data_IF_129916996023
#
_entry.id   IF_129916996023
#
_cell.length_a   1.000
_cell.length_b   1.000
_cell.length_c   1.000
_cell.angle_alpha   90.00
_cell.angle_beta   90.00
_cell.angle_gamma   90.00
#
_symmetry.space_group_name_H-M   'P 1'
#
loop_
_entity.id
_entity.type
_entity.pdbx_description
1 polymer ?
#
# COMPACT_ATOMS: atom_id res chain seq x y z
N UNK A 1 10.46 -32.94 7.09
CA UNK A 1 10.89 -31.63 7.26
C UNK A 1 11.25 -31.46 8.18
N UNK A 2 12.75 -30.87 8.64
CA UNK A 2 13.31 -31.06 10.30
C UNK A 2 12.47 -30.18 11.28
N UNK A 3 12.28 -30.36 12.48
CA UNK A 3 11.99 -29.75 13.38
C UNK A 3 12.18 -28.00 13.32
N UNK A 4 13.50 -28.11 12.99
CA UNK A 4 14.29 -26.57 13.10
C UNK A 4 14.11 -25.85 11.95
N UNK A 5 13.46 -26.75 10.20
CA UNK A 5 13.12 -25.95 9.48
C UNK A 5 11.60 -25.07 9.75
N UNK A 6 10.73 -26.34 10.35
CA UNK A 6 9.42 -25.86 10.44
C UNK A 6 9.28 -24.64 11.76
N UNK A 7 10.14 -24.63 12.49
CA UNK A 7 10.16 -23.29 13.39
C UNK A 7 11.27 -22.19 12.93
N UNK A 8 11.98 -22.58 12.36
CA UNK A 8 12.59 -20.97 11.11
C UNK A 8 11.22 -20.73 10.47
N UNK A 9 10.82 -21.19 10.02
CA UNK A 9 9.27 -21.56 9.04
C UNK A 9 8.37 -20.01 9.50
N UNK A 10 8.13 -20.83 10.88
CA UNK A 10 7.47 -20.42 11.77
C UNK A 10 7.74 -19.25 12.72
N UNK A 11 8.63 -19.45 12.90
CA UNK A 11 9.24 -17.83 13.43
C UNK A 11 9.25 -16.38 12.65
N UNK A 12 9.77 -16.92 11.56
CA UNK A 12 9.78 -15.89 10.01
C UNK A 12 8.26 -15.33 9.88
N UNK A 13 7.30 -15.89 10.33
CA UNK A 13 5.64 -15.49 9.89
C UNK A 13 5.17 -15.08 11.15
N UNK A 14 6.15 -14.78 12.50
CA UNK A 14 5.58 -13.58 13.50
C UNK A 14 5.95 -12.55 12.98
N UNK A 15 5.68 -11.58 12.19
CA UNK A 15 6.07 -10.50 11.94
C UNK A 15 5.17 -9.38 12.61
N UNK A 16 6.69 -8.84 13.17
CA UNK A 16 6.46 -7.39 13.61
C UNK A 16 7.06 -6.16 12.42
N UNK A 17 5.80 -5.55 11.83
CA UNK A 17 6.54 -4.60 10.39
C UNK A 17 7.03 -3.17 11.41
N UNK A 18 6.62 -3.18 12.98
CA UNK A 18 7.61 -2.34 13.60
C UNK A 18 8.93 -2.29 14.10
N UNK A 19 9.20 -3.61 14.01
CA UNK A 19 10.69 -3.99 14.25
C UNK A 19 11.51 -3.29 13.04
N UNK A 20 11.19 -3.81 11.47
CA UNK A 20 11.65 -3.28 10.08
C UNK A 20 11.07 -1.74 9.99
N UNK A 21 10.73 -1.09 10.82
CA UNK A 21 10.20 0.24 10.43
C UNK A 21 11.15 1.25 9.92
N UNK A 22 12.96 1.22 10.30
CA UNK A 22 13.64 2.19 9.57
C UNK A 22 13.48 1.40 7.91
N UNK A 23 13.58 0.15 7.65
CA UNK A 23 14.08 -0.46 6.53
C UNK A 23 12.81 -0.06 6.04
N UNK A 24 11.61 0.09 6.34
CA UNK A 24 10.14 0.16 5.74
C UNK A 24 10.09 1.56 5.12
N UNK A 25 10.48 2.55 5.79
CA UNK A 25 10.77 4.11 5.78
C UNK A 25 11.79 4.35 4.90
N UNK A 26 13.24 3.74 5.11
CA UNK A 26 13.96 4.07 3.56
C UNK A 26 13.54 3.28 2.31
N UNK A 27 12.86 2.31 2.43
CA UNK A 27 12.49 1.92 1.14
C UNK A 27 11.35 2.57 0.28
N UNK A 28 10.54 3.03 1.50
CA UNK A 28 9.57 4.06 1.10
C UNK A 28 9.86 5.52 0.53
N UNK A 29 10.86 6.31 1.01
CA UNK A 29 11.46 7.16 0.47
C UNK A 29 12.26 6.95 -0.21
N UNK A 30 12.92 6.11 -0.97
CA UNK A 30 13.68 5.84 -1.99
C UNK A 30 12.76 5.45 -3.74
N UNK A 31 11.30 4.84 -2.91
CA UNK A 31 10.37 4.69 -4.16
C UNK A 31 9.75 6.22 -4.30
N UNK A 32 9.69 7.33 -3.26
CA UNK A 32 9.04 8.82 -3.76
C UNK A 32 10.26 9.96 -4.43
N UNK A 33 11.71 9.32 -4.08
CA UNK A 33 12.69 10.11 -4.51
C UNK A 33 12.42 11.14 -6.42
N UNK A 34 12.26 9.61 -6.97
CA UNK A 34 11.98 10.55 -8.27
C UNK A 34 10.94 11.02 -8.86
N UNK A 35 9.85 11.27 -7.73
CA UNK A 35 8.58 12.28 -7.41
C UNK A 35 8.93 13.87 -6.31
N UNK A 36 9.87 13.24 -5.69
CA UNK A 36 10.10 14.14 -4.33
C UNK A 36 11.00 15.78 -5.08
N UNK A 37 10.29 17.04 -4.69
CA UNK A 37 11.01 17.81 -5.23
C UNK A 37 10.20 18.57 -6.65
N UNK A 38 9.35 17.52 -7.38
CA UNK A 38 8.45 17.91 -8.36
C UNK A 38 7.07 18.78 -8.34
N UNK A 39 7.41 19.30 -9.13
CA UNK A 39 5.80 20.45 -8.81
C UNK A 39 6.64 22.08 -8.81
N UNK A 40 5.50 23.44 -9.09
CA UNK A 40 6.24 24.64 -9.00
C UNK A 40 6.47 24.93 -7.42
N UNK A 41 6.94 25.95 -6.79
CA UNK A 41 7.25 26.34 -5.98
C UNK A 41 6.20 26.41 -4.68
N UNK A 42 5.01 26.45 -5.15
CA UNK A 42 3.59 26.03 -4.10
C UNK A 42 3.66 24.82 -4.25
N UNK A 43 3.39 23.73 -4.85
CA UNK A 43 3.09 22.70 -4.56
C UNK A 43 4.32 21.33 -5.04
N UNK A 44 5.37 21.76 -4.67
CA UNK A 44 6.46 20.44 -4.26
C UNK A 44 6.15 19.45 -3.63
N UNK A 45 6.62 18.34 -4.13
CA UNK A 45 6.32 17.06 -2.75
C UNK A 45 6.98 16.56 -2.70
N UNK A 46 6.81 16.47 -1.04
CA UNK A 46 7.42 16.85 0.09
C UNK A 46 7.67 15.44 0.93
N UNK A 47 8.40 15.09 1.23
CA UNK A 47 8.74 13.48 2.14
C UNK A 47 8.71 14.45 3.04
N UNK A 48 8.08 14.32 4.07
CA UNK A 48 7.80 14.24 5.83
C UNK A 48 8.30 14.09 6.55
N UNK A 49 8.67 12.65 6.29
CA UNK A 49 9.41 11.58 6.98
C UNK A 49 8.41 11.19 8.53
N UNK A 50 8.80 10.49 9.38
CA UNK A 50 8.01 10.25 10.24
C UNK A 50 6.95 11.29 11.24
N UNK A 51 5.52 10.89 11.34
CA UNK A 51 4.96 11.52 11.66
C UNK A 51 4.25 11.14 13.11
N UNK A 52 5.28 11.26 13.73
CA UNK A 52 5.20 10.13 15.42
C UNK A 52 3.84 11.06 16.21
N UNK A 53 2.88 10.27 16.71
CA UNK A 53 1.92 10.66 17.48
C UNK A 53 3.41 10.52 18.85
N UNK A 54 3.97 11.23 19.65
CA UNK A 54 4.74 11.01 20.49
C UNK A 54 3.98 9.75 21.51
N UNK A 55 3.02 9.51 22.13
CA UNK A 55 1.91 8.68 22.88
C UNK A 55 1.64 7.45 22.37
N UNK A 56 1.47 6.70 20.84
CA UNK A 56 1.36 5.27 20.55
C UNK A 56 2.65 4.96 19.74
N UNK A 57 3.39 3.87 20.99
CA UNK A 57 4.57 2.81 20.40
C UNK A 57 3.89 1.80 19.42
N UNK A 58 2.31 2.21 19.19
CA UNK A 58 1.55 0.83 17.93
C UNK A 58 1.58 1.33 16.61
N UNK A 59 2.07 2.37 16.21
CA UNK A 59 2.22 2.46 14.91
C UNK A 59 3.45 3.76 14.10
N UNK A 60 4.04 3.86 13.02
CA UNK A 60 5.11 4.74 12.61
C UNK A 60 4.21 5.08 11.07
N UNK A 61 4.03 6.38 10.87
CA UNK A 61 3.71 6.92 9.41
C UNK A 61 4.70 7.94 8.78
N UNK A 62 4.84 7.80 7.71
CA UNK A 62 5.28 8.14 6.56
C UNK A 62 4.35 8.58 5.77
N UNK A 63 4.85 10.07 5.38
CA UNK A 63 3.99 11.10 4.22
C UNK A 63 5.03 11.42 3.13
N UNK A 64 4.34 11.37 1.93
CA UNK A 64 4.24 11.82 0.63
C UNK A 64 3.53 12.81 0.32
N UNK A 65 3.67 14.51 0.57
CA UNK A 65 2.65 15.28 -0.36
C UNK A 65 3.08 15.31 -1.73
N UNK A 66 1.41 15.70 -2.32
CA UNK A 66 1.61 15.22 -3.96
C UNK A 66 0.55 16.96 -4.34
N UNK A 67 0.78 17.97 -3.86
CA UNK A 67 -0.03 18.76 -4.49
C UNK A 67 -1.32 19.07 -3.64
N UNK A 68 -2.07 19.12 -4.15
CA UNK A 68 -3.54 18.67 -3.49
C UNK A 68 -4.17 17.32 -2.68
N UNK A 69 -3.21 16.03 -3.08
CA UNK A 69 -3.32 14.97 -3.00
C UNK A 69 -1.61 14.45 -1.80
N UNK A 70 -2.00 13.51 -1.06
CA UNK A 70 -1.02 12.90 -0.35
C UNK A 70 -1.09 11.34 0.01
N UNK A 71 0.35 10.66 -0.01
CA UNK A 71 -0.14 9.39 0.34
C UNK A 71 0.90 9.13 1.38
N UNK A 72 0.06 8.34 2.75
CA UNK A 72 0.36 7.94 4.01
C UNK A 72 0.31 6.50 4.34
N UNK A 73 1.95 6.31 4.56
CA UNK A 73 1.93 4.72 4.94
C UNK A 73 2.31 4.63 6.08
N UNK A 74 0.93 3.64 6.88
CA UNK A 74 1.37 3.43 8.29
C UNK A 74 2.06 2.01 8.12
N UNK A 75 2.67 1.99 8.90
CA UNK A 75 3.42 0.16 9.55
C UNK A 75 2.42 0.43 11.15
N UNK A 76 1.98 -0.70 10.91
CA UNK A 76 1.87 -1.56 12.16
C UNK A 76 2.20 -2.50 12.60
N UNK A 77 2.13 -3.07 13.40
CA UNK A 77 2.53 -4.69 13.87
C UNK A 77 2.54 -5.94 12.52
N UNK A 78 1.37 -5.78 12.31
CA UNK A 78 1.14 -7.21 11.69
C UNK A 78 0.42 -6.93 10.06
N UNK A 79 0.84 -5.36 9.76
CA UNK A 79 0.41 -4.73 7.99
C UNK A 79 1.01 -3.71 8.19
N UNK A 80 1.08 -3.56 6.68
CA UNK A 80 1.48 -2.01 5.92
C UNK A 80 -0.10 -1.35 5.53
N UNK A 81 -0.02 -0.47 5.96
CA UNK A 81 -1.64 0.76 5.76
C UNK A 81 -1.35 1.56 4.69
N UNK A 82 -1.25 1.93 3.23
CA UNK A 82 -0.98 3.19 2.52
C UNK A 82 -2.41 3.35 2.24
N UNK A 83 -2.51 4.84 2.41
CA UNK A 83 -3.77 5.75 1.96
C UNK A 83 -3.55 6.50 1.21
N UNK A 84 -4.09 7.19 0.44
CA UNK A 84 -4.07 7.71 -0.77
C UNK A 84 -5.32 8.67 -0.80
N UNK A 85 -5.43 10.26 -1.07
CA UNK A 85 -6.43 10.94 -0.08
C UNK A 85 -5.50 12.62 -0.83
N UNK A 86 -7.11 13.07 -0.47
CA UNK A 86 -6.91 14.66 -0.45
C UNK A 86 -6.12 15.10 0.53
N UNK A 87 -5.19 16.10 0.89
CA UNK A 87 -4.88 17.02 2.09
C UNK A 87 -6.29 17.50 2.94
N UNK A 88 -5.94 17.58 3.80
CA UNK A 88 -7.12 18.18 4.79
C UNK A 88 -6.61 19.47 4.86
N UNK A 89 -7.21 20.57 4.30
CA UNK A 89 -7.20 22.17 5.05
C UNK A 89 -7.12 22.46 6.46
N UNK A 90 -7.51 21.41 7.12
CA UNK A 90 -8.00 22.12 8.89
C UNK A 90 -7.16 21.24 9.35
N UNK A 91 -6.17 21.82 10.43
CA UNK A 91 -5.08 21.31 11.93
C UNK A 91 -5.86 21.12 12.88
N UNK A 92 -7.29 20.97 12.64
CA UNK A 92 -8.30 20.53 14.06
C UNK A 92 -8.50 19.00 14.19
N UNK A 93 -8.17 18.23 13.25
CA UNK A 93 -7.94 16.93 13.75
C UNK A 93 -7.15 15.99 13.37
N UNK A 94 -6.50 15.01 13.76
CA UNK A 94 -5.13 14.22 13.51
C UNK A 94 -5.21 13.28 12.34
N UNK A 95 -6.56 13.92 11.24
CA UNK A 95 -6.54 13.65 9.93
C UNK A 95 -5.78 14.49 8.99
N UNK A 96 -4.71 14.12 8.70
CA UNK A 96 -3.84 14.85 7.63
C UNK A 96 -4.57 14.66 6.26
N UNK A 97 -5.08 13.60 5.58
CA UNK A 97 -5.75 13.36 4.53
C UNK A 97 -7.12 12.87 5.04
N UNK A 98 -8.23 13.35 3.41
CA UNK A 98 -9.21 12.73 3.34
C UNK A 98 -9.02 11.76 2.49
N UNK A 99 -9.45 10.47 2.81
CA UNK A 99 -8.58 9.23 1.89
C UNK A 99 -9.80 9.10 0.90
N UNK A 100 -9.19 8.80 0.26
CA UNK A 100 -9.70 8.19 -1.69
C UNK A 100 -9.64 6.58 -1.88
N UNK A 101 -8.77 6.03 -0.95
CA UNK A 101 -8.64 4.83 -0.87
C UNK A 101 -7.63 4.39 -0.26
N UNK A 102 -8.00 3.14 0.26
CA UNK A 102 -7.28 2.28 1.27
C UNK A 102 -6.59 0.86 0.51
N UNK A 103 -5.72 0.85 1.17
CA UNK A 103 -4.54 -0.63 0.56
C UNK A 103 -4.70 -1.04 1.73
N UNK A 104 -4.26 -2.36 2.28
CA UNK A 104 -3.36 -2.82 3.38
C UNK A 104 -2.50 -4.24 2.76
N UNK A 105 -1.47 -3.87 3.03
CA UNK A 105 -0.56 -5.91 3.36
C UNK A 105 -0.35 -6.13 4.77
N UNK A 106 -0.65 -7.21 4.18
CA UNK A 106 -0.47 -8.05 5.65
C UNK A 106 -0.08 -9.58 5.09
N UNK A 107 0.57 -10.40 5.82
CA UNK A 107 0.92 -11.73 5.29
C UNK A 107 0.28 -12.68 6.19
N UNK A 108 -0.13 -13.79 5.95
CA UNK A 108 -0.59 -14.96 6.72
C UNK A 108 0.03 -16.06 5.73
N UNK A 109 0.20 -17.23 6.53
CA UNK A 109 0.60 -18.72 5.99
C UNK A 109 1.56 -18.67 4.47
N UNK A 110 2.40 -18.10 4.61
CA UNK A 110 3.38 -17.79 3.05
C UNK A 110 2.37 -17.19 2.13
N UNK A 111 1.89 -16.23 2.92
CA UNK A 111 0.74 -15.26 1.64
C UNK A 111 0.89 -14.19 1.63
N UNK A 112 1.20 -13.29 1.03
CA UNK A 112 1.38 -11.89 1.03
C UNK A 112 -0.53 -11.75 0.45
N UNK A 113 -1.16 -10.66 1.09
CA UNK A 113 -2.16 -10.42 1.11
C UNK A 113 -2.31 -9.02 0.78
N UNK A 114 -3.27 -8.60 -0.55
CA UNK A 114 -3.13 -6.95 -0.65
C UNK A 114 -4.89 -6.97 -0.54
N UNK A 115 -5.02 -5.69 0.32
CA UNK A 115 -6.41 -5.70 0.86
C UNK A 115 -6.53 -4.32 -0.27
N UNK A 116 -7.37 -3.97 -1.54
CA UNK A 116 -7.91 -2.63 -1.59
C UNK A 116 -9.19 -2.30 -1.55
N UNK A 117 -9.59 -0.93 -1.10
CA UNK A 117 -10.49 -0.43 -0.55
C UNK A 117 -11.04 1.05 -1.16
N UNK A 118 -11.89 1.25 -1.96
CA UNK A 118 -11.90 2.18 -2.60
C UNK A 118 -13.47 2.85 -1.91
N UNK A 119 -12.62 4.38 -0.90
CA UNK A 119 -13.45 4.73 0.14
C UNK A 119 -14.19 5.97 -0.55
N UNK A 120 -13.92 6.52 -0.87
CA UNK A 120 -14.52 7.48 -2.28
C UNK A 120 -14.32 7.19 -3.57
N UNK A 121 -15.70 6.05 -4.24
CA UNK A 121 -15.11 5.86 -5.21
C UNK A 121 -15.39 6.48 -6.45
N UNK A 122 -15.94 8.08 -6.29
CA UNK A 122 -15.83 9.04 -7.43
C UNK A 122 -15.26 9.76 -7.35
N UNK A 123 -14.23 10.43 -6.13
CA UNK A 123 -12.94 11.05 -6.36
C UNK A 123 -11.84 9.74 -6.86
N UNK A 124 -11.49 8.35 -6.44
CA UNK A 124 -11.14 7.72 -6.83
C UNK A 124 -10.72 7.28 -8.38
N UNK A 125 -11.86 7.51 -8.89
CA UNK A 125 -11.83 7.24 -10.27
C UNK A 125 -11.34 7.78 -11.50
N UNK A 126 -11.99 9.79 -10.39
CA UNK A 126 -11.15 10.65 -11.18
C UNK A 126 -9.58 10.61 -11.21
N UNK A 127 -9.02 10.34 -9.79
CA UNK A 127 -7.75 10.32 -9.77
C UNK A 127 -6.68 8.89 -10.94
N UNK A 128 -7.67 7.74 -10.65
CA UNK A 128 -6.99 7.07 -11.46
C UNK A 128 -7.16 6.32 -12.98
N UNK A 129 -8.07 7.93 -13.28
CA UNK A 129 -8.48 7.80 -14.61
C UNK A 129 -9.48 6.23 -15.05
N UNK A 130 -10.47 5.71 -14.13
CA UNK A 130 -10.67 4.45 -14.62
C UNK A 130 -11.75 4.29 -13.97
N UNK A 131 -12.71 3.85 -14.74
CA UNK A 131 -14.35 3.70 -13.74
C UNK A 131 -14.25 2.24 -13.30
N UNK A 132 -14.61 2.05 -11.97
CA UNK A 132 -15.11 1.17 -11.09
C UNK A 132 -16.68 0.60 -10.95
N UNK A 133 -16.83 -0.83 -10.62
CA UNK A 133 -18.08 -0.81 -10.05
C UNK A 133 -18.17 -0.41 -8.75
N UNK A 134 -19.55 -0.35 -8.05
CA UNK A 134 -20.38 0.55 -6.91
C UNK A 134 -19.85 -0.35 -5.80
N UNK A 135 -18.97 0.16 -4.83
CA UNK A 135 -18.72 -0.32 -3.39
C UNK A 135 -17.23 -1.54 -3.64
N UNK A 136 -16.54 -1.35 -4.76
CA UNK A 136 -15.48 -2.44 -4.64
C UNK A 136 -14.62 -2.25 -3.70
N UNK A 137 -14.24 -3.66 -3.13
CA UNK A 137 -13.17 -4.10 -2.38
C UNK A 137 -12.67 -5.27 -3.06
N UNK A 138 -10.97 -5.38 -3.05
CA UNK A 138 -10.68 -6.64 -4.14
C UNK A 138 -9.53 -7.39 -2.85
N UNK A 139 -9.44 -8.47 -2.72
CA UNK A 139 -8.36 -8.96 -1.99
C UNK A 139 -7.51 -9.88 -3.19
N UNK A 140 -5.98 -9.78 -2.99
CA UNK A 140 -5.06 -10.46 -4.40
C UNK A 140 -4.45 -11.30 -2.79
N UNK A 141 -3.88 -12.27 -3.15
CA UNK A 141 -3.16 -13.20 -2.33
C UNK A 141 -1.98 -14.06 -3.29
N UNK A 142 -0.77 -13.28 -2.98
CA UNK A 142 0.42 -14.60 -3.42
C UNK A 142 0.93 -15.13 -2.51
N UNK A 143 1.45 -16.49 -3.09
CA UNK A 143 2.78 -17.36 -2.42
C UNK A 143 3.88 -16.70 -1.85
N UNK A 144 4.56 -16.81 -1.22
CA UNK A 144 5.40 -16.27 -1.09
C UNK A 144 6.52 -17.14 -0.35
N UNK A 145 7.89 -17.86 -0.09
CA UNK A 145 8.48 -18.31 0.29
C UNK A 145 9.87 -17.82 1.19
N UNK A 146 9.77 -16.54 1.61
CA UNK A 146 11.00 -15.46 1.74
C UNK A 146 11.35 -14.63 2.96
N UNK A 147 12.24 -14.26 3.34
CA UNK A 147 12.89 -13.15 4.36
C UNK A 147 12.83 -12.05 3.79
N UNK A 148 12.24 -11.45 4.83
CA UNK A 148 12.34 -9.48 4.45
C UNK A 148 13.77 -9.02 4.75
N UNK A 149 14.03 -8.07 3.44
CA UNK A 149 15.26 -7.09 3.18
C UNK A 149 14.53 -5.53 2.75
N UNK A 150 15.34 -4.86 2.21
CA UNK A 150 14.83 -3.24 1.85
C UNK A 150 14.35 -3.58 0.14
N UNK A 151 15.34 -4.40 -0.10
CA UNK A 151 14.77 -4.60 -1.67
C UNK A 151 13.19 -5.01 -1.60
N UNK A 152 12.68 -5.79 -0.99
CA UNK A 152 11.64 -6.74 -0.80
C UNK A 152 10.63 -5.50 -0.27
N UNK A 153 11.06 -4.95 0.49
CA UNK A 153 9.63 -3.64 0.95
C UNK A 153 9.85 -2.78 -0.03
N UNK A 154 11.10 -2.28 -1.08
CA UNK A 154 11.02 -1.37 -2.25
C UNK A 154 9.70 -2.41 -3.12
N UNK A 155 9.97 -3.12 -3.51
CA UNK A 155 8.62 -4.19 -4.34
C UNK A 155 7.25 -3.90 -3.70
N UNK A 156 7.12 -4.29 -2.32
CA UNK A 156 6.14 -4.02 -1.86
C UNK A 156 5.27 -2.65 -1.68
N UNK A 157 5.54 -1.93 -1.54
CA UNK A 157 5.30 -0.41 -1.68
C UNK A 157 5.34 -0.01 -3.13
N UNK A 158 5.99 -0.14 -3.67
CA UNK A 158 6.05 -0.34 -5.19
C UNK A 158 4.66 -0.63 -5.58
N UNK A 159 4.07 -1.67 -5.51
CA UNK A 159 2.81 -2.46 -5.71
C UNK A 159 1.46 -1.57 -4.99
N UNK A 160 1.83 -1.06 -3.33
CA UNK A 160 0.97 -0.45 -2.69
C UNK A 160 0.78 0.92 -3.89
N UNK A 161 1.80 1.27 -4.53
CA UNK A 161 1.42 2.93 -4.73
C UNK A 161 1.53 2.44 -6.32
N UNK A 162 1.64 1.59 -7.10
CA UNK A 162 0.83 1.16 -8.37
C UNK A 162 -0.33 0.86 -8.12
N UNK A 163 -0.84 -0.02 -7.35
CA UNK A 163 -2.60 0.00 -6.68
C UNK A 163 -2.96 1.38 -6.86
N UNK A 164 -2.15 1.99 -5.66
CA UNK A 164 -3.14 3.28 -5.51
C UNK A 164 -3.40 5.01 -6.89
N UNK A 165 -2.04 4.53 -7.64
CA UNK A 165 -2.36 5.50 -8.41
C UNK A 165 -2.80 4.78 -10.13
N UNK A 166 -2.47 3.48 -10.04
CA UNK A 166 -3.18 3.23 -11.54
C UNK A 166 -4.33 2.29 -11.52
N UNK A 167 -4.59 1.33 -10.03
CA UNK A 167 -5.96 0.60 -10.17
C UNK A 167 -5.00 -0.82 -10.57
N UNK A 168 -3.65 -1.11 -10.53
CA UNK A 168 -3.68 -2.15 -11.33
C UNK A 168 -2.48 -2.82 -9.80
N UNK A 169 -2.11 -4.05 -10.18
CA UNK A 169 -1.41 -4.76 -9.11
C UNK A 169 -0.38 -5.66 -10.52
N UNK A 170 0.91 -5.55 -10.16
CA UNK A 170 2.02 -6.10 -11.27
C UNK A 170 1.61 -6.06 -12.96
N UNK A 171 1.00 -4.73 -13.00
CA UNK A 171 0.54 -4.32 -14.48
C UNK A 171 -1.00 -4.78 -14.86
N UNK A 172 -1.70 -5.92 -13.98
CA UNK A 172 -3.22 -6.07 -14.32
C UNK A 172 -3.56 -5.11 -13.67
N UNK A 173 -4.74 -4.81 -14.07
CA UNK A 173 -5.96 -4.25 -14.14
C UNK A 173 -7.12 -4.77 -13.16
N UNK A 174 -7.21 -4.35 -11.66
CA UNK A 174 -7.37 -5.09 -10.51
C UNK A 174 -9.16 -5.46 -10.56
N UNK A 175 -9.96 -3.96 -11.22
CA UNK A 175 -11.30 -3.72 -11.12
C UNK A 175 -11.77 -3.97 -12.37
N UNK A 176 -10.82 -4.49 -13.67
CA UNK A 176 -11.36 -5.35 -14.92
C UNK A 176 -12.06 -6.34 -14.86
N UNK A 177 -13.00 -6.88 -15.30
CA UNK A 177 -14.49 -8.24 -15.55
C UNK A 177 -13.39 -8.84 -16.51
N UNK A 178 -12.63 -9.49 -15.70
CA UNK A 178 -12.05 -11.12 -16.58
C UNK A 178 -13.16 -11.46 -17.03
N UNK A 179 -12.92 -11.89 -18.38
CA UNK A 179 -14.37 -12.81 -19.37
C UNK A 179 -14.06 -13.88 -18.62
N UNK A 180 -15.25 -14.73 -18.35
CA UNK A 180 -15.41 -15.79 -17.91
C UNK A 180 -15.02 -16.45 -18.99
N UNK A 181 -14.19 -17.32 -19.39
CA UNK A 181 -13.85 -17.96 -20.44
C UNK A 181 -14.79 -19.05 -19.96
N UNK A 182 -16.31 -19.53 -20.58
CA UNK A 182 -17.00 -20.64 -20.47
C UNK A 182 -15.94 -21.86 -21.17
N UNK A 183 -15.90 -23.17 -20.84
CA UNK A 183 -16.17 -24.50 -21.53
C UNK A 183 -15.95 -24.52 -22.84
N UNK A 184 -17.26 -24.20 -23.22
CA UNK A 184 -17.45 -23.85 -24.65
C UNK A 184 -16.82 -22.69 -25.57
N UNK A 185 -16.62 -22.05 -24.65
CA UNK A 185 -15.64 -20.67 -25.60
C UNK A 185 -14.06 -21.41 -26.30
N UNK A 186 -13.86 -22.88 -25.26
CA UNK A 186 -12.73 -23.54 -25.40
C UNK A 186 -12.74 -24.71 -26.98
N UNK A 187 -13.94 -24.73 -27.15
CA UNK A 187 -14.21 -25.76 -28.13
C UNK A 187 -13.27 -27.31 -27.68
N UNK A 188 -14.01 -27.39 -26.53
CA UNK A 188 -13.72 -28.66 -25.26
C UNK A 188 -14.84 -29.38 -25.26
#
# INVERSE_FOLDING_TARGET
MEPWQEKILTEIFHKDFLEDKEIIGRAFQEVCKPIEGKGDEQHKCIYNGVIEDKEDEFYCMFELELQIYSYQLTVFNDYLRLLVGKKTQYYLENKLITPMCKIEYSISENQEIYKVKALSKIEYEKYVGYNFEDGDSMEMTEVTDFIFDDNKYIRVINNLMNIAETGTFKGERLFEKKQKISAKDLGL
#
